data_IF_615553136072
#
_entry.id   IF_615553136072
#
_cell.length_a   1.000
_cell.length_b   1.000
_cell.length_c   1.000
_cell.angle_alpha   90.00
_cell.angle_beta   90.00
_cell.angle_gamma   90.00
#
_symmetry.space_group_name_H-M   'P 1'
#
loop_
_entity.id
_entity.type
_entity.pdbx_description
1 polymer ?
#
# COMPACT_ATOMS: atom_id res chain seq x y z
N UNK A 1 22.73 6.57 11.76
CA UNK A 1 21.64 5.92 10.88
C UNK A 1 20.46 7.13 11.13
N UNK A 2 19.95 7.39 10.25
CA UNK A 2 18.53 8.35 10.30
C UNK A 2 17.33 7.08 10.43
N UNK A 3 16.52 7.42 11.23
CA UNK A 3 15.24 6.81 11.06
C UNK A 3 14.77 6.62 9.94
N UNK A 4 14.02 5.58 9.40
CA UNK A 4 13.07 5.25 8.09
C UNK A 4 11.52 5.18 7.99
N UNK A 5 11.19 5.60 6.96
CA UNK A 5 9.78 5.05 6.88
C UNK A 5 9.95 4.55 5.09
N UNK A 6 8.95 3.09 5.57
CA UNK A 6 8.93 2.37 4.19
C UNK A 6 7.91 2.66 3.59
N UNK A 7 7.70 2.41 2.86
CA UNK A 7 6.56 2.74 1.54
C UNK A 7 6.46 0.94 0.95
N UNK A 8 5.45 0.84 1.52
CA UNK A 8 4.93 -0.85 1.35
C UNK A 8 3.65 -0.51 0.68
N UNK A 9 3.21 -1.39 -0.65
CA UNK A 9 2.46 -0.95 -1.76
C UNK A 9 2.44 -2.12 -3.07
N UNK A 10 1.54 -1.55 -4.01
CA UNK A 10 1.81 -1.95 -5.51
C UNK A 10 2.54 -1.56 -6.18
N UNK A 11 2.23 -1.66 -7.73
CA UNK A 11 2.81 -0.64 -8.64
C UNK A 11 2.75 0.88 -8.13
N UNK A 12 2.28 1.24 -7.76
CA UNK A 12 1.60 2.91 -7.69
C UNK A 12 2.42 3.04 -6.86
N UNK A 13 3.08 2.13 -6.07
CA UNK A 13 4.29 2.55 -5.07
C UNK A 13 5.32 2.51 -5.11
N UNK A 14 5.38 0.94 -6.48
CA UNK A 14 6.95 0.49 -7.14
C UNK A 14 7.10 2.31 -7.92
N UNK A 15 6.42 2.64 -8.45
CA UNK A 15 6.66 4.27 -9.67
C UNK A 15 7.12 4.86 -9.33
N UNK A 16 6.27 5.52 -7.55
CA UNK A 16 6.56 6.58 -6.68
C UNK A 16 7.82 7.17 -6.88
N UNK A 17 8.61 6.58 -6.84
CA UNK A 17 10.40 7.55 -7.16
C UNK A 17 10.36 7.68 -8.64
N UNK A 18 9.60 7.66 -9.81
CA UNK A 18 9.96 8.11 -11.08
C UNK A 18 9.30 9.94 -10.75
N UNK A 19 10.18 10.54 -12.09
CA UNK A 19 9.89 12.06 -11.99
C UNK A 19 8.47 12.84 -11.85
N UNK A 20 8.92 13.24 -10.65
CA UNK A 20 7.17 13.87 -10.61
C UNK A 20 6.19 13.19 -9.40
N UNK A 21 7.14 11.67 -8.95
CA UNK A 21 6.31 10.94 -7.93
C UNK A 21 6.06 11.36 -6.43
N UNK A 22 5.68 10.79 -6.05
CA UNK A 22 5.41 10.94 -4.16
C UNK A 22 6.07 10.37 -3.26
N UNK A 23 7.10 9.66 -3.71
CA UNK A 23 7.63 8.73 -2.57
C UNK A 23 9.18 9.62 -3.43
N UNK A 24 9.57 10.51 -4.22
CA UNK A 24 10.03 10.85 -4.86
C UNK A 24 10.08 12.10 -4.06
N UNK A 25 9.23 12.86 -3.93
CA UNK A 25 8.22 14.73 -3.20
C UNK A 25 9.15 13.85 -2.04
N UNK A 26 8.79 12.59 -1.05
CA UNK A 26 8.42 12.48 0.31
C UNK A 26 10.05 12.59 1.00
N UNK A 27 10.67 11.47 -0.24
CA UNK A 27 12.21 11.64 -0.06
C UNK A 27 13.15 12.93 -0.43
N UNK A 28 12.58 13.99 -0.83
CA UNK A 28 13.36 15.21 -1.14
C UNK A 28 12.81 15.78 0.71
N UNK A 29 11.69 16.13 0.63
CA UNK A 29 11.17 16.59 1.75
C UNK A 29 11.79 16.40 3.34
N UNK A 30 12.22 15.08 3.12
CA UNK A 30 13.15 14.26 4.35
C UNK A 30 14.47 14.48 4.59
N UNK A 31 15.13 14.21 3.23
CA UNK A 31 16.38 14.20 2.50
C UNK A 31 17.46 13.83 3.42
N UNK A 32 16.98 14.72 4.92
CA UNK A 32 18.59 15.34 5.87
C UNK A 32 17.98 14.51 7.01
N UNK A 33 16.86 14.11 7.28
CA UNK A 33 16.71 13.90 8.40
C UNK A 33 15.85 12.14 8.50
N UNK A 34 15.53 11.64 7.54
CA UNK A 34 14.97 10.30 7.34
C UNK A 34 14.67 9.42 5.86
N UNK A 35 15.46 8.49 6.34
CA UNK A 35 15.38 7.37 5.16
C UNK A 35 14.23 6.88 4.24
N UNK A 36 13.91 7.36 3.44
CA UNK A 36 12.54 6.84 3.15
C UNK A 36 12.86 5.63 1.79
N UNK A 37 12.54 4.74 2.43
CA UNK A 37 12.78 3.12 1.58
C UNK A 37 11.68 2.45 1.09
N UNK A 38 11.51 2.26 -0.23
CA UNK A 38 11.01 1.54 -0.91
C UNK A 38 10.73 0.31 -1.00
N UNK A 39 9.32 0.21 -1.00
CA UNK A 39 8.65 -1.73 -0.59
C UNK A 39 7.60 -1.65 -1.60
N UNK A 40 7.20 -1.06 -2.84
CA UNK A 40 6.34 -1.67 -3.81
C UNK A 40 6.46 -2.23 -4.88
N UNK A 41 5.48 -3.34 -4.84
CA UNK A 41 5.39 -4.93 -5.69
C UNK A 41 4.34 -4.30 -6.86
N UNK A 42 4.62 -4.57 -7.96
CA UNK A 42 3.48 -4.10 -9.15
C UNK A 42 2.86 -5.36 -9.31
N UNK A 43 1.99 -5.07 -9.30
CA UNK A 43 0.90 -6.29 -9.97
C UNK A 43 0.44 -6.52 -8.41
N UNK A 44 1.02 -6.49 -7.24
CA UNK A 44 0.57 -7.43 -6.18
C UNK A 44 -0.95 -6.71 -5.30
N UNK A 45 -1.68 -7.76 -4.98
CA UNK A 45 -2.85 -7.81 -4.13
C UNK A 45 -2.34 -7.83 -2.60
N UNK A 46 -3.86 -7.31 -1.27
CA UNK A 46 -3.12 -7.85 -0.31
C UNK A 46 -3.42 -9.44 -0.15
N UNK A 47 -3.61 -10.51 -0.73
CA UNK A 47 -3.10 -11.75 -0.45
C UNK A 47 -1.53 -12.03 -0.72
N UNK A 48 -0.85 -11.39 -1.71
CA UNK A 48 0.26 -11.58 -2.20
C UNK A 48 1.24 -10.76 -0.96
N UNK A 49 0.20 -9.49 -0.60
CA UNK A 49 1.65 -8.87 0.36
C UNK A 49 1.40 -9.21 1.63
N UNK A 50 0.57 -10.69 2.50
CA UNK A 50 0.66 -10.92 3.12
C UNK A 50 1.61 -12.22 3.35
N UNK A 51 1.62 -13.06 1.90
CA UNK A 51 2.73 -13.67 1.61
C UNK A 51 4.18 -13.39 2.09
N UNK A 52 4.34 -12.00 1.92
CA UNK A 52 6.07 -11.67 1.66
C UNK A 52 6.18 -10.87 2.70
N UNK A 53 5.25 -10.09 3.78
CA UNK A 53 5.06 -8.76 4.77
C UNK A 53 5.95 -9.00 5.69
N UNK A 54 6.31 -10.85 6.03
CA UNK A 54 7.69 -10.86 7.00
C UNK A 54 9.27 -10.97 6.57
N UNK A 55 9.02 -10.82 5.05
CA UNK A 55 10.14 -10.89 4.50
C UNK A 55 10.85 -9.75 3.59
N UNK A 56 9.72 -8.71 3.55
CA UNK A 56 10.38 -7.51 2.94
C UNK A 56 11.05 -6.60 3.69
N UNK A 57 10.60 -6.77 4.63
CA UNK A 57 11.44 -5.85 6.17
C UNK A 57 13.26 -6.83 6.46
N UNK A 58 13.46 -5.99 6.50
CA UNK A 58 15.18 -6.27 7.91
C UNK A 58 14.82 -6.97 8.87
N UNK A 59 14.62 -8.37 9.53
CA UNK A 59 14.79 -8.68 10.68
C UNK A 59 15.25 -7.92 11.81
N UNK A 60 13.94 -8.14 12.81
CA UNK A 60 14.27 -6.70 14.31
C UNK A 60 15.49 -7.11 15.15
N UNK A 61 16.16 -8.31 14.97
CA UNK A 61 16.90 -8.50 16.02
C UNK A 61 18.22 -8.47 15.83
N UNK A 62 18.63 -9.06 14.42
CA UNK A 62 19.93 -9.23 13.52
C UNK A 62 20.89 -7.99 12.93
N UNK A 63 20.13 -6.56 13.29
CA UNK A 63 20.73 -5.62 12.82
C UNK A 63 21.01 -4.48 13.23
N UNK A 64 20.48 -4.66 15.03
CA UNK A 64 20.62 -3.23 15.46
C UNK A 64 19.59 -2.03 14.93
N UNK A 65 18.37 -2.96 13.69
CA UNK A 65 18.04 -1.60 13.20
C UNK A 65 16.73 -1.24 14.14
N UNK A 66 16.88 0.42 14.51
CA UNK A 66 15.72 0.69 15.01
C UNK A 66 14.18 0.33 14.55
N UNK A 67 13.13 0.20 14.89
CA UNK A 67 11.91 0.78 14.05
C UNK A 67 11.55 1.79 13.68
N UNK A 68 11.07 1.75 12.41
CA UNK A 68 10.75 2.71 11.23
C UNK A 68 9.80 4.16 12.24
N UNK A 69 9.51 5.12 11.64
CA UNK A 69 8.75 5.85 12.25
C UNK A 69 7.39 5.98 11.81
N UNK A 70 7.88 5.35 10.85
CA UNK A 70 6.31 4.92 9.80
C UNK A 70 6.51 3.71 8.43
N UNK A 71 4.82 3.01 8.26
CA UNK A 71 5.15 2.37 7.27
C UNK A 71 4.08 2.44 7.18
N UNK A 72 4.01 2.79 5.67
CA UNK A 72 2.76 3.30 4.39
C UNK A 72 2.45 2.00 4.13
N UNK A 73 0.94 1.42 4.30
CA UNK A 73 0.55 0.32 3.43
C UNK A 73 -0.96 0.76 2.24
N UNK A 74 -0.39 0.61 1.28
CA UNK A 74 -0.65 1.20 -0.13
C UNK A 74 -1.46 0.00 -1.51
N UNK A 75 -2.40 -0.77 -0.96
CA UNK A 75 -2.82 -1.88 -1.60
C UNK A 75 -4.22 -1.66 -1.69
N UNK A 76 -5.02 -2.29 -2.76
CA UNK A 76 -6.23 -2.47 -3.05
C UNK A 76 -6.63 -2.23 -4.55
N UNK A 77 -5.89 -1.56 -4.90
CA UNK A 77 -5.54 -0.86 -6.53
C UNK A 77 -6.36 -2.67 -7.35
N UNK A 78 -5.49 -3.77 -7.10
CA UNK A 78 -5.25 -4.74 -8.14
C UNK A 78 -6.70 -5.78 -7.42
N UNK A 79 -6.80 -5.65 -6.00
CA UNK A 79 -7.68 -6.57 -5.16
C UNK A 79 -9.81 -6.48 -5.53
N UNK A 80 -9.59 -4.82 -6.21
CA UNK A 80 -10.33 -4.19 -6.50
C UNK A 80 -10.78 -4.74 -7.87
N UNK A 81 -9.90 -5.74 -8.54
CA UNK A 81 -10.62 -6.22 -10.38
C UNK A 81 -11.48 -6.68 -10.42
N UNK A 82 -12.38 -6.70 -11.28
CA UNK A 82 -13.38 -7.56 -11.33
C UNK A 82 -13.24 -8.99 -11.58
N UNK A 83 -14.27 -9.95 -10.96
CA UNK A 83 -13.64 -11.07 -11.37
C UNK A 83 -13.89 -12.01 -12.79
N UNK A 84 -14.56 -11.02 -13.45
CA UNK A 84 -15.17 -11.59 -14.87
C UNK A 84 -14.47 -10.83 -15.74
N UNK A 85 -13.02 -10.36 -15.84
CA UNK A 85 -12.39 -9.50 -16.40
C UNK A 85 -10.85 -9.96 -16.64
N UNK A 86 -10.73 -9.22 -17.24
CA UNK A 86 -8.92 -9.92 -17.64
C UNK A 86 -8.10 -9.90 -16.23
N UNK A 87 -8.16 -8.93 -15.37
CA UNK A 87 -7.53 -8.60 -13.95
C UNK A 87 -8.24 -9.77 -13.19
N UNK A 88 -8.98 -10.39 -13.42
CA UNK A 88 -9.94 -11.11 -12.40
C UNK A 88 -8.74 -12.29 -11.63
N UNK A 89 -7.20 -12.15 -11.93
CA UNK A 89 -6.52 -13.34 -11.00
C UNK A 89 -5.99 -12.42 -9.72
N UNK A 90 -6.42 -11.32 -10.15
CA UNK A 90 -6.31 -10.18 -9.05
C UNK A 90 -6.89 -9.74 -8.00
N UNK A 91 -8.19 -10.27 -8.35
CA UNK A 91 -9.49 -10.10 -7.41
C UNK A 91 -9.15 -10.44 -5.87
N UNK A 92 -9.63 -9.58 -5.21
CA UNK A 92 -9.81 -10.44 -4.09
C UNK A 92 -11.42 -9.70 -3.43
N UNK A 93 -11.99 -10.87 -2.76
CA UNK A 93 -12.93 -10.48 -2.43
C UNK A 93 -13.25 -9.22 -1.29
N UNK A 94 -14.35 -8.59 -1.05
CA UNK A 94 -13.89 -6.99 0.20
C UNK A 94 -14.03 -7.57 1.71
N UNK A 95 -14.55 -8.74 1.87
CA UNK A 95 -14.56 -9.63 3.37
C UNK A 95 -12.60 -10.69 3.08
N UNK A 96 -12.25 -10.69 2.24
CA UNK A 96 -10.87 -11.28 2.46
C UNK A 96 -9.76 -10.41 2.40
N UNK A 97 -9.77 -8.80 1.56
CA UNK A 97 -9.58 -7.84 1.66
C UNK A 97 -9.32 -6.99 2.78
N UNK A 98 -10.82 -6.89 3.09
CA UNK A 98 -10.50 -6.42 5.01
C UNK A 98 -9.63 -7.24 5.86
N UNK A 99 -9.91 -8.24 5.57
CA UNK A 99 -8.79 -9.72 7.14
C UNK A 99 -7.20 -9.23 6.42
N UNK A 100 -7.16 -9.17 5.18
CA UNK A 100 -6.10 -9.36 4.65
C UNK A 100 -5.08 -7.88 5.69
N UNK A 101 -5.37 -6.86 5.35
CA UNK A 101 -5.39 -5.84 5.74
C UNK A 101 -5.05 -5.47 7.05
N UNK A 102 -6.00 -5.97 8.11
CA UNK A 102 -5.75 -6.12 9.52
C UNK A 102 -4.75 -7.09 9.78
N UNK A 103 -4.76 -8.27 8.94
CA UNK A 103 -3.38 -9.19 9.21
C UNK A 103 -2.12 -8.38 8.96
N UNK A 104 -1.74 -7.67 7.91
CA UNK A 104 -0.79 -7.00 7.62
C UNK A 104 -0.33 -6.09 8.46
N UNK A 105 -1.15 -5.27 9.08
CA UNK A 105 -1.44 -4.48 10.52
C UNK A 105 -1.19 -5.17 11.28
N UNK A 106 -1.56 -6.42 11.79
CA UNK A 106 -0.89 -7.05 12.87
C UNK A 106 0.47 -7.26 13.12
N UNK A 107 0.51 -8.11 11.68
CA UNK A 107 2.41 -8.74 11.30
C UNK A 107 3.28 -7.55 12.10
N UNK A 108 2.63 -5.85 11.29
CA UNK A 108 3.76 -4.82 11.19
C UNK A 108 3.65 -4.49 12.69
N UNK A 109 2.92 -4.61 13.29
CA UNK A 109 2.67 -4.05 14.99
C UNK A 109 3.43 -4.84 15.58
N UNK A 110 3.19 -6.47 15.57
CA UNK A 110 3.58 -7.69 16.16
C UNK A 110 5.44 -7.22 16.12
N UNK A 111 5.78 -6.63 15.09
CA UNK A 111 7.29 -6.78 14.75
C UNK A 111 7.46 -5.12 15.08
N UNK A 112 7.37 -4.17 15.43
CA UNK A 112 7.43 -2.86 15.54
C UNK A 112 6.56 -2.46 16.28
N UNK A 113 5.78 -2.35 17.79
CA UNK A 113 4.66 -1.40 18.40
C UNK A 113 4.27 -0.45 18.30
N UNK A 114 6.07 -0.01 18.32
CA UNK A 114 5.98 1.75 18.44
C UNK A 114 6.21 2.50 17.04
N UNK A 115 6.00 1.75 15.86
CA UNK A 115 5.84 2.37 14.40
C UNK A 115 4.45 3.07 14.14
N UNK A 116 4.04 3.78 13.24
CA UNK A 116 3.12 4.66 12.98
C UNK A 116 2.80 3.58 11.57
N UNK A 117 1.48 3.30 11.75
CA UNK A 117 1.03 2.38 10.38
C UNK A 117 0.20 3.35 9.53
N UNK A 118 0.40 3.58 8.58
CA UNK A 118 -0.84 4.73 7.25
C UNK A 118 -1.33 3.85 6.28
N UNK A 119 -2.17 3.71 6.31
CA UNK A 119 -3.35 3.14 5.57
C UNK A 119 -4.01 3.84 4.50
N UNK A 120 -3.14 3.79 2.97
CA UNK A 120 -3.72 4.91 2.41
C UNK A 120 -4.73 4.05 1.63
N UNK A 121 -5.96 4.56 1.34
CA UNK A 121 -6.99 4.30 0.36
C UNK A 121 -6.50 3.88 -1.81
N UNK A 122 -6.64 3.37 -2.19
CA UNK A 122 -6.92 3.18 -3.39
C UNK A 122 -6.73 4.35 -4.21
N UNK A 123 -6.16 4.68 -5.18
CA UNK A 123 -6.89 5.43 -6.21
C UNK A 123 -8.15 5.43 -6.88
N UNK A 124 -9.03 6.61 -6.79
CA UNK A 124 -10.34 6.02 -7.47
C UNK A 124 -10.30 6.03 -9.07
N UNK A 125 -10.95 5.36 -9.73
CA UNK A 125 -11.24 4.88 -11.10
C UNK A 125 -11.85 5.84 -12.03
N UNK A 126 -11.60 6.29 -13.25
CA UNK A 126 -11.63 6.72 -13.66
C UNK A 126 -12.80 6.07 -14.99
N UNK A 127 -13.56 5.52 -14.63
CA UNK A 127 -14.25 4.57 -15.78
C UNK A 127 -14.76 4.93 -16.91
N UNK A 128 -14.92 6.11 -17.32
CA UNK A 128 -14.85 6.67 -18.91
C UNK A 128 -13.39 6.95 -19.77
N UNK A 129 -12.53 7.10 -19.02
CA UNK A 129 -11.20 6.94 -19.50
C UNK A 129 -10.91 5.55 -19.47
N UNK A 130 -11.20 4.67 -18.25
CA UNK A 130 -10.73 3.72 -18.56
C UNK A 130 -11.18 2.43 -19.92
N UNK A 131 -12.79 2.81 -19.98
CA UNK A 131 -13.58 2.23 -21.36
C UNK A 131 -12.82 2.64 -22.19
N UNK A 132 -12.29 3.92 -22.20
CA UNK A 132 -12.35 4.52 -23.66
C UNK A 132 -10.53 3.99 -24.41
N UNK A 133 -10.02 3.39 -23.28
CA UNK A 133 -8.52 3.01 -23.79
C UNK A 133 -7.82 1.95 -23.44
N UNK A 134 -8.63 1.06 -22.14
CA UNK A 134 -8.81 -0.08 -22.17
C UNK A 134 -9.69 -0.63 -21.08
N UNK A 135 -10.78 -0.83 -22.38
CA UNK A 135 -12.45 -1.66 -22.16
C UNK A 135 -12.39 -3.12 -21.39
N UNK A 136 -11.15 -4.03 -21.72
CA UNK A 136 -11.28 -5.23 -21.04
C UNK A 136 -10.50 -4.88 -19.45
N UNK A 137 -9.97 -4.29 -18.65
CA UNK A 137 -9.71 -3.86 -17.46
C UNK A 137 -10.71 -3.26 -16.33
N UNK A 138 -11.11 -3.91 -15.63
CA UNK A 138 -12.39 -2.93 -14.47
C UNK A 138 -12.17 -3.65 -13.05
N UNK A 139 -12.33 -2.92 -12.05
CA UNK A 139 -12.23 -2.39 -10.73
C UNK A 139 -13.86 -2.45 -10.37
N UNK A 140 -13.87 -2.83 -9.02
CA UNK A 140 -15.18 -2.58 -8.38
C UNK A 140 -15.11 -1.53 -7.15
N UNK A 141 -15.95 -0.52 -7.47
CA UNK A 141 -15.83 0.53 -6.43
C UNK A 141 -17.30 0.30 -5.38
N UNK A 142 -16.19 0.01 -4.14
CA UNK A 142 -17.01 -0.71 -2.81
C UNK A 142 -16.21 -1.16 -1.39
N UNK A 143 -15.14 0.17 -1.29
CA UNK A 143 -14.65 -0.60 -0.17
C UNK A 143 -14.14 0.76 0.60
N UNK A 144 -14.76 1.96 0.53
CA UNK A 144 -14.58 3.53 1.52
C UNK A 144 -15.68 3.14 2.58
N UNK A 145 -16.76 2.33 2.59
CA UNK A 145 -17.57 2.54 3.96
C UNK A 145 -17.55 1.67 4.78
N UNK A 146 -16.57 0.75 4.99
CA UNK A 146 -16.60 -0.47 6.00
C UNK A 146 -15.55 -0.78 7.12
N UNK A 147 -14.71 0.82 7.14
CA UNK A 147 -13.20 0.80 7.69
C UNK A 147 -13.42 1.32 9.14
N UNK A 148 -13.82 1.58 9.94
CA UNK A 148 -13.49 1.85 11.62
C UNK A 148 -13.75 1.12 12.67
N UNK A 149 -12.83 1.17 13.13
CA UNK A 149 -13.09 1.82 14.55
C UNK A 149 -12.13 1.99 15.33
N UNK A 150 -10.18 2.18 14.67
CA UNK A 150 -9.39 2.73 15.17
C UNK A 150 -8.54 3.51 14.59
N UNK A 151 -8.21 4.51 14.87
CA UNK A 151 -7.13 5.98 14.63
C UNK A 151 -5.90 5.88 13.15
N UNK A 152 -6.96 5.90 12.49
CA UNK A 152 -6.59 5.25 10.78
C UNK A 152 -6.67 6.73 10.45
N UNK A 153 -5.63 7.81 10.38
CA UNK A 153 -5.76 9.02 9.34
C UNK A 153 -5.84 8.38 7.70
N UNK A 154 -7.11 8.44 7.44
CA UNK A 154 -7.58 8.35 5.82
C UNK A 154 -6.84 9.89 5.18
N UNK A 155 -5.74 9.46 4.55
CA UNK A 155 -5.45 10.78 3.69
C UNK A 155 -5.88 10.39 1.98
N UNK A 156 -6.99 11.09 2.15
CA UNK A 156 -7.59 10.56 0.69
C UNK A 156 -6.34 11.85 -0.75
N UNK A 157 -5.70 11.38 -0.74
CA UNK A 157 -4.54 11.93 -1.62
C UNK A 157 -5.76 11.68 -3.06
N UNK A 158 -6.44 13.07 -3.78
CA UNK A 158 -6.84 12.82 -5.09
C UNK A 158 -5.88 12.89 -6.34
N UNK A 159 -5.63 12.07 -6.86
CA UNK A 159 -5.19 12.05 -7.94
C UNK A 159 -5.45 11.79 -8.99
N UNK A 160 -5.29 13.74 -9.12
CA UNK A 160 -5.31 13.93 -10.83
C UNK A 160 -5.18 15.71 -10.93
#
# INVERSE_FOLDING_TARGET
>A
MRPKIYLFGDSITEESFGDGGWGASLANHFSRTVDVVLRGYSGYNTRWALKVVDRVFPEAESSGAAAPLAVTVFFGANDACLPDRYGAFQHVPLDEYKRNLHSIVASLKKRWPSTLILLITPPPIDEVQRIRYCPTFSIYFGLLDSIAPYDLYYTCLNWC
#
